data_IF_633686747702
#
_entry.id   IF_633686747702
#
_cell.length_a   1.000
_cell.length_b   1.000
_cell.length_c   1.000
_cell.angle_alpha   90.00
_cell.angle_beta   90.00
_cell.angle_gamma   90.00
#
_symmetry.space_group_name_H-M   'P 1'
#
loop_
_entity.id
_entity.type
_entity.pdbx_description
1 polymer ?
#
# COMPACT_ATOMS: atom_id res chain seq x y z
N UNK A 1 11.90 4.52 11.62
CA UNK A 1 11.09 4.06 9.96
C UNK A 1 10.51 2.66 10.17
N UNK A 2 9.47 2.80 9.17
CA UNK A 2 9.07 1.56 8.37
C UNK A 2 8.17 1.83 7.39
N UNK A 3 8.02 1.01 6.73
CA UNK A 3 7.36 0.58 5.84
C UNK A 3 6.07 -0.74 5.47
N UNK A 4 4.84 0.23 5.02
CA UNK A 4 3.48 -0.35 4.61
C UNK A 4 3.66 -0.50 2.81
N UNK A 5 3.25 -1.89 2.80
CA UNK A 5 3.10 -1.59 1.17
C UNK A 5 1.40 -2.27 1.12
N UNK A 6 0.84 -2.09 -0.26
CA UNK A 6 -0.39 -2.27 -0.22
C UNK A 6 -0.53 -2.66 -1.44
N UNK A 7 -1.41 -3.64 -2.09
CA UNK A 7 -1.34 -3.91 -3.35
C UNK A 7 -2.60 -4.36 -3.59
N UNK A 8 -3.67 -3.82 -4.84
CA UNK A 8 -4.69 -4.63 -5.24
C UNK A 8 -4.87 -4.40 -7.08
N UNK A 9 -5.44 -5.37 -7.81
CA UNK A 9 -6.11 -5.21 -9.28
C UNK A 9 -7.05 -4.06 -9.09
N UNK A 10 -8.32 -4.15 -7.71
CA UNK A 10 -9.07 -2.98 -8.01
C UNK A 10 -8.50 -1.73 -7.41
N UNK A 11 -8.75 -0.43 -7.48
CA UNK A 11 -8.05 1.01 -7.73
C UNK A 11 -8.90 1.20 -6.08
N UNK A 12 -10.35 1.15 -6.19
CA UNK A 12 -11.33 1.45 -5.14
C UNK A 12 -11.37 0.43 -4.04
N UNK A 13 -10.72 -0.37 -4.23
CA UNK A 13 -10.60 -1.27 -3.08
C UNK A 13 -8.87 -1.07 -2.44
N UNK A 14 -8.20 -0.70 -3.16
CA UNK A 14 -6.98 -0.40 -2.74
C UNK A 14 -6.83 0.91 -2.13
N UNK A 15 -7.65 1.54 -2.38
CA UNK A 15 -8.12 3.17 -1.94
C UNK A 15 -8.80 3.21 -0.35
N UNK A 16 -9.41 2.02 -0.12
CA UNK A 16 -10.49 1.90 0.66
C UNK A 16 -9.33 1.59 1.72
N UNK A 17 -8.18 0.20 1.59
CA UNK A 17 -7.16 -0.16 2.21
C UNK A 17 -6.12 0.76 2.40
N UNK A 18 -5.98 1.88 1.63
CA UNK A 18 -4.88 2.80 1.95
C UNK A 18 -5.42 4.07 2.83
N UNK A 19 -6.72 4.01 2.82
CA UNK A 19 -7.57 5.01 3.70
C UNK A 19 -7.22 4.78 5.54
N UNK A 20 -7.98 2.98 5.45
CA UNK A 20 -7.93 2.55 6.18
C UNK A 20 -6.82 2.40 7.63
N UNK A 21 -5.41 1.74 6.53
CA UNK A 21 -4.34 2.04 7.48
C UNK A 21 -3.66 3.44 7.75
N UNK A 22 -4.31 4.41 6.78
CA UNK A 22 -3.48 5.75 7.17
C UNK A 22 -4.12 6.03 8.65
N UNK A 23 -5.63 6.06 8.54
CA UNK A 23 -6.41 5.99 9.75
C UNK A 23 -6.01 5.64 10.93
N UNK A 24 -5.71 4.46 11.01
CA UNK A 24 -4.52 3.13 12.18
C UNK A 24 -3.21 4.14 12.34
N UNK A 25 -2.59 4.57 11.38
CA UNK A 25 -1.33 4.89 11.48
C UNK A 25 -1.33 6.53 12.60
N UNK A 26 -2.32 6.82 12.17
CA UNK A 26 -3.06 8.40 12.75
C UNK A 26 -3.23 8.34 13.93
N UNK A 27 -3.99 7.38 14.45
CA UNK A 27 -4.95 7.08 15.53
C UNK A 27 -3.49 6.43 16.64
N UNK A 28 -2.80 5.45 16.27
CA UNK A 28 -1.54 5.50 15.97
C UNK A 28 -0.21 6.27 16.94
N UNK A 29 -0.30 7.14 16.36
CA UNK A 29 0.77 8.54 16.40
C UNK A 29 1.67 8.62 15.58
N UNK A 30 1.49 7.75 14.47
CA UNK A 30 2.84 7.86 13.74
C UNK A 30 3.00 8.71 12.37
N UNK A 31 3.89 9.33 12.62
CA UNK A 31 4.22 10.59 11.11
C UNK A 31 4.51 9.57 9.97
N UNK A 32 3.25 10.02 8.83
CA UNK A 32 3.85 10.04 7.38
C UNK A 32 4.60 10.63 6.54
N UNK A 33 5.83 9.86 6.36
CA UNK A 33 7.30 10.18 6.16
C UNK A 33 6.96 10.62 4.58
N UNK A 34 6.44 9.54 3.75
CA UNK A 34 6.10 9.47 2.45
C UNK A 34 5.01 8.53 1.80
N UNK A 35 4.81 8.67 0.37
CA UNK A 35 3.71 7.89 0.08
C UNK A 35 4.09 7.63 -1.40
N UNK A 36 3.91 6.37 -2.21
CA UNK A 36 4.93 5.83 -3.52
C UNK A 36 3.55 5.28 -3.77
N UNK A 37 3.46 5.93 -5.11
CA UNK A 37 2.24 4.37 -5.77
C UNK A 37 3.21 4.25 -7.05
N UNK A 38 2.90 2.47 -7.48
CA UNK A 38 3.09 1.99 -8.70
C UNK A 38 2.34 1.09 -8.79
N UNK A 39 2.41 1.03 -10.15
CA UNK A 39 1.12 -0.02 -11.21
C UNK A 39 2.44 -0.47 -12.06
N UNK A 40 1.89 -2.25 -12.08
CA UNK A 40 2.28 -3.27 -12.63
C UNK A 40 1.68 -3.70 -13.65
N UNK A 41 2.07 -4.29 -14.98
CA UNK A 41 0.66 -5.08 -15.61
C UNK A 41 1.75 -6.18 -15.64
N UNK A 42 1.18 -7.70 -15.60
CA UNK A 42 1.97 -9.00 -15.48
C UNK A 42 0.82 -9.83 -16.80
N UNK A 43 1.15 -10.86 -17.58
CA UNK A 43 0.81 -11.33 -18.03
C UNK A 43 0.28 -12.37 -17.18
N UNK A 44 -1.47 -13.22 -17.65
CA UNK A 44 -1.44 -13.88 -16.85
C UNK A 44 -1.46 -15.30 -18.49
N UNK A 45 0.05 -16.18 -18.23
CA UNK A 45 0.35 -17.09 -18.80
C UNK A 45 -0.68 -18.30 -18.36
N UNK A 46 -1.02 -19.16 -19.92
CA UNK A 46 -2.43 -20.30 -19.77
C UNK A 46 -1.82 -21.46 -20.62
N UNK A 47 -0.44 -22.53 -19.82
CA UNK A 47 0.19 -22.84 -21.12
C UNK A 47 1.06 -22.54 -21.76
N UNK A 48 1.18 -22.84 -22.77
CA UNK A 48 2.51 -21.55 -23.87
C UNK A 48 1.93 -20.27 -23.98
N UNK A 49 1.05 -20.26 -23.49
CA UNK A 49 0.48 -18.33 -24.78
C UNK A 49 -0.18 -17.45 -23.31
N UNK A 50 0.12 -16.93 -23.62
CA UNK A 50 -0.39 -15.39 -22.54
C UNK A 50 -1.82 -15.77 -23.32
N UNK A 51 -2.69 -15.67 -22.03
CA UNK A 51 -4.00 -15.53 -21.99
C UNK A 51 -4.64 -14.19 -21.52
N UNK A 52 -4.17 -13.33 -20.67
CA UNK A 52 -4.59 -12.53 -20.58
C UNK A 52 -3.49 -11.61 -19.65
N UNK A 53 -3.86 -10.07 -19.70
CA UNK A 53 -2.90 -9.22 -18.68
C UNK A 53 -3.72 -8.82 -17.18
N UNK A 54 -2.84 -8.79 -16.67
CA UNK A 54 -3.80 -8.53 -14.96
C UNK A 54 -2.26 -7.35 -14.54
N UNK A 55 -3.64 -6.22 -14.68
CA UNK A 55 -2.89 -4.95 -13.51
C UNK A 55 -3.22 -5.20 -12.21
N UNK A 56 -1.77 -4.43 -11.78
CA UNK A 56 -1.82 -4.59 -9.90
C UNK A 56 -1.39 -3.19 -9.69
N UNK A 57 -1.58 -2.49 -8.86
CA UNK A 57 -1.27 -1.41 -8.37
C UNK A 57 -1.29 -1.24 -6.71
N UNK A 58 -0.16 -0.69 -6.84
CA UNK A 58 0.76 -0.71 -5.45
C UNK A 58 0.53 0.96 -4.79
N UNK A 59 0.29 0.82 -3.20
CA UNK A 59 0.55 2.25 -2.55
C UNK A 59 2.14 1.85 -1.55
N UNK A 60 3.25 2.47 -1.48
CA UNK A 60 3.94 2.03 -0.60
C UNK A 60 4.18 3.43 0.62
N UNK A 61 4.01 3.32 1.86
CA UNK A 61 3.95 4.33 2.96
C UNK A 61 4.85 4.32 3.52
N UNK A 62 5.68 5.16 4.04
CA UNK A 62 6.76 5.59 4.54
C UNK A 62 6.09 6.29 5.94
N UNK A 63 6.58 5.55 6.83
CA UNK A 63 5.90 6.25 8.30
C UNK A 63 7.10 5.67 9.43
N UNK A 64 7.37 7.11 10.41
CA UNK A 64 7.85 6.79 12.11
C UNK A 64 6.64 6.19 12.93
N UNK A 65 6.88 5.22 13.49
CA UNK A 65 5.92 4.81 14.25
C UNK A 65 6.11 5.84 15.94
N UNK A 66 4.78 6.00 16.46
CA UNK A 66 5.19 6.79 17.17
C UNK A 66 6.05 6.03 18.60
N UNK A 67 7.00 6.63 18.91
CA UNK A 67 7.67 6.21 20.23
C UNK A 67 7.11 6.28 21.57
N UNK A 68 6.69 5.08 22.53
CA UNK A 68 6.45 4.46 23.21
C UNK A 68 7.07 5.17 24.21
N UNK A 69 6.30 6.58 24.74
CA UNK A 69 6.54 7.36 25.88
C UNK A 69 7.06 9.01 25.50
N UNK A 70 6.30 9.48 24.23
CA UNK A 70 6.24 10.15 23.92
C UNK A 70 4.63 11.42 24.13
N UNK A 71 4.27 10.92 25.33
CA UNK A 71 3.51 11.89 26.15
C UNK A 71 4.23 12.98 26.79
N UNK A 72 3.19 14.16 26.21
CA UNK A 72 4.27 15.24 27.25
C UNK A 72 2.63 15.77 27.63
#
# INVERSE_FOLDING_TARGET
>A
MKIMLKSDTDLKDLETKVNENLAALEADGAEIMGIEHGTETLPVIRGKEIADYRTSYTVMIVYEPSRPGALK
#
